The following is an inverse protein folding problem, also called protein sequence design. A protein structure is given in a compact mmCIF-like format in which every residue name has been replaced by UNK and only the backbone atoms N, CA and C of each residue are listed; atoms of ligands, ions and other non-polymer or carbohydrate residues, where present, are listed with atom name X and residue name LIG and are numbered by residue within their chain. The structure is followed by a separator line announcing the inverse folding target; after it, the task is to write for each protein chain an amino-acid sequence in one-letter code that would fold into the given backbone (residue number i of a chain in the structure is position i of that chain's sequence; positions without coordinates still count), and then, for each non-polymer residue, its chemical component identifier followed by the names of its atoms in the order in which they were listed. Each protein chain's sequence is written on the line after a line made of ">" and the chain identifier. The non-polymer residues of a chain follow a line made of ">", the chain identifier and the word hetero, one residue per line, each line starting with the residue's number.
data_IF_255197548922
#
_entry.id   IF_255197548922
#
_cell.length_a   1.000
_cell.length_b   1.000
_cell.length_c   1.000
_cell.angle_alpha   90.00
_cell.angle_beta   90.00
_cell.angle_gamma   90.00
#
_symmetry.space_group_name_H-M   'P 1'
#
loop_
_entity.id
_entity.type
_entity.pdbx_description
1 polymer ?
#
# COMPACT_ATOMS: atom_id res chain seq x y z
N UNK A 1 10.86 19.93 31.42
CA UNK A 1 11.51 18.64 30.51
C UNK A 1 10.36 18.06 30.19
N UNK A 2 10.16 18.00 29.16
CA UNK A 2 9.36 17.05 28.02
C UNK A 2 9.68 15.38 28.63
N UNK A 3 8.59 14.73 28.78
CA UNK A 3 9.25 13.15 29.02
C UNK A 3 9.29 12.82 27.55
N UNK A 4 10.55 11.44 27.30
CA UNK A 4 11.48 11.25 26.24
C UNK A 4 10.03 10.33 25.81
N UNK A 5 8.72 9.47 26.57
CA UNK A 5 8.18 9.43 26.09
C UNK A 5 6.42 10.30 25.45
N UNK A 6 6.86 10.82 25.76
CA UNK A 6 5.97 12.33 25.16
C UNK A 6 6.60 12.34 23.39
N UNK A 7 7.34 12.25 22.96
CA UNK A 7 7.79 12.40 22.10
C UNK A 7 7.57 11.30 21.21
N UNK A 8 7.33 9.98 21.62
CA UNK A 8 7.20 8.75 20.51
C UNK A 8 5.60 8.69 20.12
N UNK A 9 4.90 9.57 21.50
CA UNK A 9 3.37 9.52 21.33
C UNK A 9 2.82 10.63 19.90
N UNK A 10 4.05 11.78 19.82
CA UNK A 10 3.96 12.84 18.82
C UNK A 10 4.75 12.34 17.22
N UNK A 11 4.97 10.94 17.79
CA UNK A 11 5.46 10.41 15.95
C UNK A 11 3.91 9.78 15.04
N UNK A 12 2.62 9.82 15.68
CA UNK A 12 1.96 8.76 15.65
C UNK A 12 0.86 9.98 14.91
N UNK A 13 0.80 11.43 15.41
CA UNK A 13 -0.63 12.84 15.19
C UNK A 13 0.09 13.15 13.72
N UNK A 14 1.23 12.98 12.97
CA UNK A 14 1.42 13.87 11.59
C UNK A 14 0.37 13.46 10.95
N UNK A 15 -0.58 13.95 10.74
CA UNK A 15 -1.31 14.84 9.58
C UNK A 15 -1.71 14.01 8.57
N UNK A 16 -2.88 13.19 8.59
CA UNK A 16 -4.24 13.42 7.57
C UNK A 16 -4.57 14.55 7.27
N UNK A 17 -4.50 15.34 6.58
CA UNK A 17 -5.26 16.51 5.88
C UNK A 17 -6.24 15.83 5.18
N UNK A 18 -7.83 15.70 5.44
CA UNK A 18 -8.70 15.39 5.21
C UNK A 18 -8.86 16.43 3.69
N UNK A 19 -8.21 16.22 2.90
CA UNK A 19 -8.97 16.88 1.33
C UNK A 19 -10.30 16.14 1.19
N UNK A 20 -11.24 17.55 1.55
CA UNK A 20 -12.25 16.98 1.53
C UNK A 20 -13.47 17.21 0.01
N UNK A 21 -12.98 16.22 -0.90
CA UNK A 21 -13.64 16.31 -2.40
C UNK A 21 -14.97 15.93 -2.74
N UNK A 22 -15.82 16.38 -2.36
CA UNK A 22 -17.11 16.35 -2.72
C UNK A 22 -17.68 15.15 -3.53
N UNK A 23 -18.53 14.33 -3.20
CA UNK A 23 -19.74 12.82 -3.33
C UNK A 23 -20.23 13.92 -4.70
N UNK A 24 -20.17 13.45 -5.80
CA UNK A 24 -21.11 12.86 -6.62
C UNK A 24 -21.69 11.76 -6.73
N UNK A 25 -22.74 11.48 -6.32
CA UNK A 25 -23.77 10.47 -6.68
C UNK A 25 -23.96 9.97 -7.64
N UNK A 26 -23.52 8.90 -8.13
CA UNK A 26 -23.78 7.59 -9.38
C UNK A 26 -23.30 6.49 -8.88
N UNK A 27 -24.62 5.49 -8.69
CA UNK A 27 -24.56 4.01 -8.34
C UNK A 27 -24.14 3.57 -9.50
N UNK A 28 -23.46 2.58 -9.65
CA UNK A 28 -23.59 1.52 -10.62
C UNK A 28 -23.90 -0.17 -9.73
N UNK A 29 -25.14 -0.81 -10.28
CA UNK A 29 -25.12 -2.01 -10.01
C UNK A 29 -24.21 -3.09 -9.64
N UNK A 30 -24.84 -3.89 -8.71
CA UNK A 30 -23.95 -5.22 -8.41
C UNK A 30 -23.83 -5.73 -9.58
N UNK A 31 -23.04 -6.36 -9.94
CA UNK A 31 -22.37 -7.66 -10.49
C UNK A 31 -21.59 -9.02 -9.85
N UNK A 32 -21.92 -9.79 -9.01
CA UNK A 32 -21.44 -11.03 -8.56
C UNK A 32 -20.29 -11.31 -10.09
N UNK A 33 -19.02 -12.09 -9.68
CA UNK A 33 -18.53 -12.97 -10.44
C UNK A 33 -16.77 -13.70 -9.57
N UNK A 34 -16.98 -14.81 -9.16
CA UNK A 34 -15.93 -15.77 -9.15
C UNK A 34 -15.06 -15.67 -8.68
N UNK A 35 -14.51 -16.06 -7.39
CA UNK A 35 -12.88 -16.39 -7.03
C UNK A 35 -12.29 -17.54 -8.22
N UNK A 36 -11.20 -17.18 -8.38
CA UNK A 36 -10.21 -18.59 -8.69
C UNK A 36 -8.75 -18.31 -8.51
N UNK A 37 -8.85 -19.06 -7.78
CA UNK A 37 -7.71 -19.92 -7.33
C UNK A 37 -6.67 -19.99 -8.26
N UNK A 38 -5.48 -19.88 -8.50
CA UNK A 38 -4.84 -20.80 -9.94
C UNK A 38 -3.42 -19.94 -10.02
N UNK A 39 -2.43 -20.39 -9.45
CA UNK A 39 -0.72 -20.63 -9.96
C UNK A 39 -0.43 -19.65 -10.69
N UNK A 40 1.52 -19.51 -10.44
CA UNK A 40 2.70 -19.59 -11.11
C UNK A 40 2.65 -18.71 -11.92
N UNK A 41 3.44 -17.24 -11.05
CA UNK A 41 4.16 -15.98 -11.86
C UNK A 41 5.62 -16.73 -12.12
N UNK A 42 5.91 -17.49 -13.38
CA UNK A 42 7.03 -17.62 -13.59
C UNK A 42 8.01 -16.13 -14.23
N UNK A 43 9.27 -16.43 -13.80
CA UNK A 43 10.16 -15.24 -14.52
C UNK A 43 9.70 -14.60 -15.73
N UNK A 44 9.94 -13.38 -16.38
CA UNK A 44 9.99 -13.05 -17.05
C UNK A 44 11.57 -11.66 -17.13
N UNK A 45 12.30 -11.70 -18.08
CA UNK A 45 13.62 -11.27 -18.25
C UNK A 45 13.14 -10.06 -18.67
N UNK A 46 14.04 -8.91 -18.35
CA UNK A 46 14.21 -7.76 -18.75
C UNK A 46 14.10 -6.87 -20.15
N UNK A 47 12.99 -6.59 -20.85
CA UNK A 47 13.41 -6.25 -21.85
C UNK A 47 14.11 -5.13 -22.58
N UNK A 48 15.62 -4.98 -22.86
CA UNK A 48 16.02 -4.25 -23.27
C UNK A 48 15.37 -3.56 -23.96
N UNK A 49 14.95 -2.32 -23.95
CA UNK A 49 14.53 -1.00 -24.81
C UNK A 49 15.09 -0.64 -25.57
N UNK A 50 15.73 -1.04 -27.17
CA UNK A 50 16.43 -0.67 -28.31
C UNK A 50 15.64 0.73 -28.62
N UNK A 51 16.27 2.14 -28.57
CA UNK A 51 16.31 2.97 -29.29
C UNK A 51 16.00 3.03 -30.50
N UNK A 52 14.94 3.34 -31.19
CA UNK A 52 14.76 3.18 -32.70
C UNK A 52 14.62 4.83 -33.02
N UNK A 53 15.88 5.77 -33.18
CA UNK A 53 15.69 7.37 -33.68
C UNK A 53 15.33 6.49 -35.09
N UNK A 54 14.18 7.04 -35.62
CA UNK A 54 13.48 7.08 -36.85
C UNK A 54 13.06 8.73 -37.27
N UNK A 55 13.62 9.56 -37.16
CA UNK A 55 13.30 10.68 -38.19
C UNK A 55 14.34 11.33 -38.66
N UNK A 56 14.49 11.28 -40.45
CA UNK A 56 14.89 12.13 -41.10
C UNK A 56 14.20 11.42 -42.58
N UNK A 57 12.74 12.11 -43.32
CA UNK A 57 13.25 12.49 -44.71
C UNK A 57 13.16 11.36 -45.52
N UNK A 58 11.96 11.04 -46.05
CA UNK A 58 11.04 10.49 -47.68
C UNK A 58 10.23 11.24 -48.06
N UNK A 59 10.60 12.70 -48.38
CA UNK A 59 8.96 13.14 -48.92
C UNK A 59 9.58 13.21 -50.23
N UNK A 60 9.53 11.84 -51.38
CA UNK A 60 9.45 11.52 -52.68
C UNK A 60 8.67 12.60 -53.09
N UNK A 61 8.21 13.28 -53.48
CA UNK A 61 7.28 13.96 -54.17
C UNK A 61 7.87 13.56 -56.42
N UNK A 62 7.15 12.60 -56.57
CA UNK A 62 6.70 11.47 -57.25
C UNK A 62 4.98 12.48 -58.27
N UNK A 63 5.37 13.58 -58.37
CA UNK A 63 4.33 14.33 -59.52
C UNK A 63 5.15 14.84 -60.42
N UNK A 64 6.21 14.38 -61.02
CA UNK A 64 6.12 15.06 -62.13
C UNK A 64 6.26 14.41 -62.97
N UNK A 65 4.98 13.97 -63.75
CA UNK A 65 4.71 13.39 -64.98
C UNK A 65 4.60 14.80 -65.88
N UNK A 66 4.89 15.38 -66.53
CA UNK A 66 5.18 16.15 -68.06
C UNK A 66 4.27 16.10 -68.75
N UNK A 67 3.02 15.91 -68.12
CA UNK A 67 1.74 16.33 -68.92
C UNK A 67 1.24 17.34 -69.98
N UNK A 68 2.51 18.24 -70.24
CA UNK A 68 2.46 19.29 -70.88
C UNK A 68 3.72 18.91 -72.48
N UNK A 69 3.83 17.83 -72.34
CA UNK A 69 4.42 17.45 -73.94
C UNK A 69 3.69 16.35 -74.81
N UNK A 70 2.38 15.32 -74.46
CA UNK A 70 1.76 15.25 -75.18
C UNK A 70 0.63 15.84 -75.70
N UNK A 71 0.22 16.98 -75.81
CA UNK A 71 -0.43 18.02 -75.49
C UNK A 71 -0.24 18.69 -77.42
N UNK A 72 1.43 18.98 -77.06
CA UNK A 72 1.44 19.80 -78.29
C UNK A 72 2.20 18.42 -79.22
N UNK A 73 2.21 17.52 -79.11
CA UNK A 73 2.42 16.16 -80.76
C UNK A 73 0.78 16.20 -81.35
N UNK A 74 -0.30 16.05 -80.40
CA UNK A 74 -1.48 16.15 -81.37
C UNK A 74 -2.02 17.46 -82.22
N UNK A 75 -1.37 18.50 -81.66
CA UNK A 75 -1.84 19.79 -82.43
C UNK A 75 -0.86 20.13 -83.75
N UNK A 76 -0.42 18.96 -84.53
CA UNK A 76 -0.26 18.81 -85.41
C UNK A 76 -1.04 19.63 -86.54
N UNK A 77 -1.12 20.80 -86.88
CA UNK A 77 -1.42 21.08 -88.13
C UNK A 77 -1.54 20.52 -89.02
N UNK A 78 -2.47 19.85 -89.63
CA UNK A 78 -2.53 19.22 -90.47
C UNK A 78 -3.50 20.76 -91.18
N UNK A 79 -2.76 21.37 -91.74
CA UNK A 79 -3.91 22.56 -92.06
C UNK A 79 -3.82 22.14 -93.60
N UNK A 80 -5.34 21.91 -94.04
CA UNK A 80 -5.66 21.15 -95.28
C UNK A 80 -5.80 22.03 -96.49
N UNK A 81 -4.85 22.00 -97.60
CA UNK A 81 -4.74 23.15 -98.14
C UNK A 81 -6.17 24.25 -98.75
N UNK A 82 -6.20 25.20 -99.10
CA UNK A 82 -7.38 26.19 -98.58
C UNK A 82 -7.96 26.04 -100.25
N UNK A 83 -7.75 25.51 -101.05
CA UNK A 83 -8.41 24.57 -102.68
C UNK A 83 -8.99 23.86 -102.18
N UNK A 84 -9.02 22.57 -101.27
CA UNK A 84 -9.78 21.80 -100.88
C UNK A 84 -10.92 21.66 -100.05
N UNK A 85 -10.85 22.89 -99.56
CA UNK A 85 -11.99 23.74 -98.48
C UNK A 85 -13.32 24.29 -99.33
N UNK A 86 -13.24 24.71 -100.42
CA UNK A 86 -14.33 25.02 -101.71
C UNK A 86 -14.56 23.75 -102.15
N UNK A 87 -14.63 22.71 -102.03
CA UNK A 87 -15.34 21.55 -103.12
C UNK A 87 -16.00 20.84 -102.07
N UNK A 88 -16.45 20.67 -100.30
CA UNK A 88 -16.99 20.31 -99.98
C UNK A 88 -18.50 21.16 -99.91
N UNK A 89 -19.67 20.47 -100.71
CA UNK A 89 -20.85 20.71 -100.89
C UNK A 89 -21.38 21.51 -99.71
N UNK A 90 -22.14 22.56 -99.24
CA UNK A 90 -22.28 23.26 -98.09
C UNK A 90 -22.99 22.68 -96.80
N UNK A 91 -23.53 21.65 -97.03
CA UNK A 91 -24.59 19.96 -96.86
C UNK A 91 -23.83 19.93 -95.64
N UNK A 92 -22.41 19.12 -95.95
CA UNK A 92 -21.17 18.57 -95.64
C UNK A 92 -20.91 19.52 -94.30
N UNK A 93 -20.22 20.54 -94.44
CA UNK A 93 -19.82 21.40 -93.68
C UNK A 93 -20.65 21.48 -92.58
N UNK A 94 -21.85 21.09 -91.87
CA UNK A 94 -22.65 21.37 -91.09
C UNK A 94 -22.77 20.08 -90.24
N UNK A 95 -22.98 18.86 -91.24
CA UNK A 95 -22.63 17.76 -90.82
C UNK A 95 -21.23 17.45 -89.55
N UNK A 96 -20.12 17.75 -90.50
CA UNK A 96 -19.11 17.81 -89.94
C UNK A 96 -18.88 18.81 -88.42
N UNK A 97 -19.77 19.63 -88.29
CA UNK A 97 -19.82 20.75 -86.93
C UNK A 97 -20.71 20.06 -85.89
N UNK A 98 -21.79 19.81 -86.45
CA UNK A 98 -22.48 18.43 -85.66
C UNK A 98 -22.02 17.24 -85.22
N UNK A 99 -21.14 16.94 -86.14
CA UNK A 99 -19.92 15.77 -85.46
C UNK A 99 -19.03 15.79 -84.38
N UNK A 100 -18.81 17.25 -84.88
CA UNK A 100 -17.57 17.49 -83.66
C UNK A 100 -18.16 17.98 -82.47
N UNK A 101 -19.39 19.03 -82.37
CA UNK A 101 -19.92 19.15 -81.65
C UNK A 101 -20.78 17.88 -79.97
N UNK A 102 -20.87 16.79 -80.85
CA UNK A 102 -21.21 15.18 -80.57
C UNK A 102 -19.71 14.75 -80.09
N UNK A 103 -18.77 14.88 -80.34
CA UNK A 103 -17.70 14.43 -80.19
C UNK A 103 -17.08 15.52 -79.03
N UNK A 104 -17.79 16.79 -79.06
CA UNK A 104 -16.77 17.64 -77.66
C UNK A 104 -17.52 16.82 -76.76
N UNK A 105 -19.24 16.91 -76.46
CA UNK A 105 -20.02 16.58 -75.77
C UNK A 105 -19.73 15.12 -74.84
N UNK A 106 -19.52 14.26 -76.23
CA UNK A 106 -18.96 13.15 -75.66
C UNK A 106 -17.49 13.02 -74.69
N UNK A 107 -16.63 13.79 -75.17
CA UNK A 107 -15.77 13.89 -74.03
C UNK A 107 -15.82 14.64 -72.80
N UNK A 108 -16.92 15.71 -72.93
CA UNK A 108 -17.07 16.50 -72.05
C UNK A 108 -17.91 15.53 -70.91
N UNK A 109 -18.64 14.89 -70.88
CA UNK A 109 -18.96 14.13 -70.46
C UNK A 109 -18.07 12.88 -69.36
N UNK A 110 -17.17 11.99 -70.66
CA UNK A 110 -16.42 11.55 -70.18
C UNK A 110 -15.25 11.63 -69.03
N UNK A 111 -15.08 13.07 -69.37
CA UNK A 111 -13.93 14.00 -68.45
C UNK A 111 -15.01 14.14 -67.05
N UNK A 112 -15.99 14.76 -67.09
CA UNK A 112 -17.17 14.62 -66.21
C UNK A 112 -17.01 13.58 -65.28
N UNK A 113 -17.65 12.34 -65.48
CA UNK A 113 -17.37 10.77 -65.40
C UNK A 113 -16.26 10.22 -64.55
N UNK A 114 -15.00 10.52 -65.16
CA UNK A 114 -13.52 10.31 -64.70
C UNK A 114 -13.29 11.21 -63.34
N UNK A 115 -13.86 12.10 -63.51
CA UNK A 115 -13.40 13.71 -62.24
C UNK A 115 -14.75 13.13 -61.21
N UNK A 116 -15.94 12.58 -61.26
CA UNK A 116 -16.61 12.40 -60.42
C UNK A 116 -16.25 10.83 -59.58
N UNK A 117 -15.79 10.00 -60.46
CA UNK A 117 -15.29 8.56 -60.20
C UNK A 117 -13.83 9.04 -59.17
N UNK A 118 -13.00 10.02 -58.95
CA UNK A 118 -11.68 10.34 -58.92
C UNK A 118 -12.07 11.53 -57.26
N UNK A 119 -13.47 12.02 -57.81
CA UNK A 119 -13.92 12.40 -56.51
C UNK A 119 -14.31 11.33 -54.99
N UNK A 120 -14.96 10.48 -56.02
CA UNK A 120 -15.91 9.07 -55.03
C UNK A 120 -14.55 8.90 -54.60
N UNK A 121 -13.49 8.43 -55.15
CA UNK A 121 -12.20 7.56 -54.80
C UNK A 121 -11.56 8.52 -53.88
N UNK A 122 -11.04 9.75 -53.70
CA UNK A 122 -10.91 10.83 -52.49
C UNK A 122 -11.19 10.54 -51.14
N UNK A 123 -12.92 10.37 -51.58
CA UNK A 123 -13.49 10.56 -50.16
C UNK A 123 -13.88 9.12 -49.75
N UNK A 124 -13.79 8.12 -50.45
CA UNK A 124 -13.43 6.50 -49.87
C UNK A 124 -12.25 6.65 -49.14
N UNK A 125 -10.98 7.20 -49.88
CA UNK A 125 -9.71 7.24 -49.06
C UNK A 125 -10.11 8.26 -47.66
N UNK A 126 -10.13 9.12 -47.55
CA UNK A 126 -11.17 9.73 -46.56
C UNK A 126 -11.31 9.69 -45.22
N UNK A 127 -12.61 8.80 -45.72
CA UNK A 127 -13.36 7.67 -44.96
C UNK A 127 -12.87 6.77 -44.59
N UNK A 128 -11.94 6.05 -45.29
CA UNK A 128 -11.08 5.12 -44.52
C UNK A 128 -10.03 5.49 -43.70
N UNK A 129 -9.79 6.84 -44.26
CA UNK A 129 -8.22 7.11 -42.78
C UNK A 129 -8.83 7.91 -42.04
N UNK A 130 -10.22 8.46 -41.81
CA UNK A 130 -10.93 8.84 -40.62
C UNK A 130 -10.72 7.79 -39.25
N UNK A 131 -11.51 6.36 -40.32
CA UNK A 131 -11.97 5.05 -39.48
C UNK A 131 -10.58 4.70 -38.79
N UNK A 132 -9.12 4.80 -39.84
CA UNK A 132 -7.80 4.32 -39.05
C UNK A 132 -7.49 5.41 -37.91
N UNK A 133 -7.93 6.54 -37.99
CA UNK A 133 -7.53 7.30 -36.83
C UNK A 133 -8.50 7.13 -35.73
N UNK A 134 -9.74 6.85 -35.89
CA UNK A 134 -10.51 6.46 -34.55
C UNK A 134 -10.32 5.32 -34.41
N UNK A 135 -9.78 4.47 -34.97
CA UNK A 135 -9.14 3.08 -34.73
C UNK A 135 -7.69 3.23 -33.51
N UNK A 136 -6.77 4.37 -33.77
CA UNK A 136 -5.53 4.08 -33.65
C UNK A 136 -5.90 5.25 -31.86
N UNK A 137 -6.81 5.84 -31.80
CA UNK A 137 -7.22 6.64 -30.97
C UNK A 137 -7.82 5.29 -30.09
N UNK A 138 -9.15 4.66 -30.43
CA UNK A 138 -9.34 4.18 -29.90
C UNK A 138 -8.51 2.87 -29.00
N UNK A 139 -7.63 2.51 -29.54
CA UNK A 139 -6.29 1.86 -29.19
C UNK A 139 -5.40 2.20 -28.27
N UNK A 140 -4.54 3.49 -28.63
CA UNK A 140 -4.82 4.51 -27.39
C UNK A 140 -4.64 4.50 -26.04
N UNK A 141 -6.17 5.42 -26.29
CA UNK A 141 -7.23 5.05 -25.19
C UNK A 141 -7.20 3.92 -24.13
N UNK A 142 -7.33 2.57 -24.79
CA UNK A 142 -7.22 1.58 -23.99
C UNK A 142 -5.65 1.09 -23.41
N UNK A 143 -4.89 1.27 -23.97
CA UNK A 143 -3.49 1.09 -23.64
C UNK A 143 -3.34 2.34 -22.56
N UNK A 144 -3.77 3.75 -22.15
CA UNK A 144 -3.49 4.68 -20.96
C UNK A 144 -4.41 3.95 -19.92
N UNK A 145 -5.86 3.52 -20.55
CA UNK A 145 -6.44 3.11 -19.00
C UNK A 145 -5.90 1.57 -18.69
N UNK A 146 -5.56 0.85 -19.28
CA UNK A 146 -4.32 -0.26 -18.74
C UNK A 146 -3.61 0.14 -18.13
N UNK A 147 -2.44 1.79 -18.40
CA UNK A 147 -1.47 1.96 -17.99
C UNK A 147 -2.07 2.54 -16.46
N UNK A 148 -2.81 2.95 -16.73
CA UNK A 148 -3.17 3.70 -15.14
C UNK A 148 -4.03 2.65 -14.21
N UNK A 149 -4.30 1.91 -14.79
CA UNK A 149 -4.42 0.61 -13.46
C UNK A 149 -3.09 0.19 -13.16
N UNK A 150 -2.22 -0.24 -14.08
CA UNK A 150 -1.26 -0.72 -13.31
C UNK A 150 -0.73 0.16 -12.34
N UNK A 151 -0.33 1.52 -13.01
CA UNK A 151 -0.07 2.16 -11.94
C UNK A 151 -0.68 2.28 -10.40
N UNK A 152 -1.91 2.43 -10.82
CA UNK A 152 -2.81 2.50 -9.52
C UNK A 152 -2.92 1.11 -8.56
N UNK A 153 -2.52 -0.28 -9.03
CA UNK A 153 -2.19 -1.71 -8.18
C UNK A 153 -0.51 -1.27 -7.91
N UNK A 154 0.31 -0.60 -8.68
CA UNK A 154 1.78 -0.49 -7.96
C UNK A 154 1.68 0.43 -7.04
N UNK A 155 0.64 1.70 -6.74
CA UNK A 155 0.68 2.63 -6.09
C UNK A 155 0.04 2.13 -4.50
N UNK A 156 -0.41 1.79 -4.70
CA UNK A 156 -1.48 0.38 -3.62
C UNK A 156 -0.32 -0.53 -2.98
N UNK A 157 0.61 -1.08 -3.87
CA UNK A 157 1.31 -2.29 -3.36
C UNK A 157 2.76 -1.65 -2.42
N UNK A 158 3.11 -0.72 -3.00
CA UNK A 158 4.56 0.75 -2.66
C UNK A 158 3.54 0.91 -1.34
N UNK A 159 2.61 1.35 -1.36
CA UNK A 159 1.71 1.82 0.03
C UNK A 159 1.84 1.12 1.08
N UNK A 160 1.29 -0.81 0.73
CA UNK A 160 1.05 -2.00 1.57
C UNK A 160 2.72 -2.06 2.12
N UNK A 161 3.82 -2.19 1.02
CA UNK A 161 5.07 -2.46 1.81
C UNK A 161 5.66 -0.95 2.62
N UNK A 162 5.83 -0.19 2.30
CA UNK A 162 6.01 0.79 2.99
C UNK A 162 5.26 0.79 4.92
N UNK A 163 3.73 0.56 5.00
CA UNK A 163 3.34 0.32 5.97
C UNK A 163 3.66 -0.92 7.04
N UNK A 164 4.26 -1.36 6.04
CA UNK A 164 4.98 -3.24 6.75
C UNK A 164 6.11 -2.93 7.41
N UNK A 165 7.07 -2.02 6.43
CA UNK A 165 8.49 -1.90 6.79
C UNK A 165 8.38 -0.72 7.76
N UNK A 166 7.48 0.35 8.18
CA UNK A 166 7.31 1.12 8.67
C UNK A 166 6.90 0.29 10.34
N UNK A 167 6.33 -0.93 10.32
CA UNK A 167 6.00 -1.92 11.50
C UNK A 167 6.59 -2.44 12.06
N UNK A 168 7.80 -2.98 11.05
CA UNK A 168 8.91 -3.74 11.41
C UNK A 168 9.90 -2.37 12.16
N UNK A 169 10.36 -1.86 11.80
CA UNK A 169 11.28 -0.43 12.41
C UNK A 169 11.01 -0.32 13.77
N UNK A 170 9.28 -0.13 13.81
CA UNK A 170 8.93 0.48 15.07
C UNK A 170 9.17 -0.51 16.10
N UNK A 171 9.35 -2.20 15.95
CA UNK A 171 9.00 -3.52 16.64
C UNK A 171 10.42 -3.50 17.39
N UNK A 172 11.75 -3.44 15.94
CA UNK A 172 12.97 -3.35 16.28
C UNK A 172 13.43 -2.76 17.24
N UNK A 173 13.30 -0.79 16.81
CA UNK A 173 13.12 -0.13 17.64
C UNK A 173 13.13 -0.14 18.82
N UNK A 174 11.43 -0.56 19.21
CA UNK A 174 10.96 -0.97 20.43
C UNK A 174 11.70 -1.46 21.10
N UNK A 175 12.25 -3.02 20.43
CA UNK A 175 13.22 -4.23 21.29
C UNK A 175 14.50 -3.77 21.61
N UNK A 176 14.71 -2.77 21.14
CA UNK A 176 16.32 -2.28 21.39
C UNK A 176 16.58 -1.27 22.31
N UNK A 177 15.16 -0.32 22.35
CA UNK A 177 14.89 0.22 23.76
C UNK A 177 14.60 -0.56 25.17
N UNK A 178 13.81 -1.42 24.93
CA UNK A 178 13.39 -2.41 26.13
C UNK A 178 15.05 -3.04 26.89
N UNK A 179 15.36 -2.93 25.46
CA UNK A 179 16.63 -4.10 26.22
C UNK A 179 18.21 -3.06 26.85
N UNK A 180 17.47 -1.66 26.49
CA UNK A 180 18.64 -0.94 26.99
C UNK A 180 18.38 -0.51 28.27
N UNK A 181 20.11 0.27 28.76
CA UNK A 181 19.82 0.70 30.59
C UNK A 181 19.11 2.11 30.59
N UNK A 182 18.68 2.82 29.48
CA UNK A 182 17.81 3.97 29.45
C UNK A 182 16.21 3.62 30.23
N UNK A 183 16.40 2.18 29.42
CA UNK A 183 14.59 1.57 29.59
C UNK A 183 14.54 1.29 30.91
N UNK A 184 15.26 0.77 31.82
CA UNK A 184 15.81 0.15 33.06
C UNK A 184 15.87 1.30 34.10
N UNK A 185 16.48 2.58 33.90
CA UNK A 185 16.18 3.56 34.25
C UNK A 185 14.99 4.60 34.12
N UNK A 186 14.17 4.48 33.39
CA UNK A 186 12.59 4.93 32.97
C UNK A 186 11.80 4.61 33.58
N UNK A 187 12.04 3.08 33.77
CA UNK A 187 10.82 2.11 34.48
C UNK A 187 11.02 2.09 36.12
N UNK A 188 12.28 2.68 36.26
CA UNK A 188 12.40 2.89 38.15
C UNK A 188 11.92 4.08 38.44
N UNK A 189 12.50 4.98 37.47
CA UNK A 189 11.50 6.43 37.69
C UNK A 189 9.99 6.19 37.59
N UNK A 190 9.66 5.44 36.51
CA UNK A 190 8.00 5.69 36.73
C UNK A 190 7.26 4.47 37.72
N UNK A 191 8.11 3.75 38.31
CA UNK A 191 7.78 2.94 39.44
C UNK A 191 7.78 4.01 40.67
N UNK A 192 8.90 4.60 41.17
CA UNK A 192 9.13 5.84 41.75
C UNK A 192 8.43 6.81 42.23
N UNK A 193 7.71 7.00 41.21
CA UNK A 193 7.04 8.31 40.49
C UNK A 193 5.57 7.40 41.27
N UNK A 194 4.95 6.60 40.54
CA UNK A 194 3.83 6.01 41.11
C UNK A 194 3.31 4.61 41.85
N UNK A 195 4.55 4.68 42.92
CA UNK A 195 4.51 3.83 43.58
C UNK A 195 3.11 3.31 44.42
N UNK A 196 2.64 4.71 44.80
CA UNK A 196 1.45 4.64 45.67
C UNK A 196 -0.11 4.08 44.87
N UNK A 197 0.02 4.21 43.38
CA UNK A 197 -1.14 3.59 42.45
C UNK A 197 -1.03 2.19 42.12
N UNK A 198 0.51 1.80 41.63
CA UNK A 198 0.71 0.49 41.39
C UNK A 198 0.47 -0.37 42.84
N UNK A 199 0.70 -0.26 44.23
CA UNK A 199 0.43 -1.11 45.09
C UNK A 199 -1.10 -1.04 45.24
N UNK A 200 -1.90 0.13 45.39
CA UNK A 200 -3.17 0.18 45.45
C UNK A 200 -4.15 -0.88 44.56
N UNK A 201 -3.52 -0.80 43.00
CA UNK A 201 -3.87 -1.57 42.23
C UNK A 201 -3.84 -3.18 42.30
N UNK A 202 -2.52 -3.53 43.01
CA UNK A 202 -1.92 -4.37 43.11
C UNK A 202 -2.98 -5.02 44.51
N UNK A 203 -2.83 -4.61 45.23
CA UNK A 203 -4.04 -4.76 46.51
C UNK A 203 -5.59 -4.96 46.10
N UNK A 204 -5.92 -4.36 45.07
CA UNK A 204 -7.24 -4.09 44.46
C UNK A 204 -7.26 -5.33 44.34
N UNK A 205 -6.32 -6.25 43.36
CA UNK A 205 -6.95 -7.75 42.70
C UNK A 205 -7.15 -8.51 43.73
N UNK A 206 -7.17 -9.94 43.66
CA UNK A 206 -7.06 -11.15 44.52
C UNK A 206 -5.55 -11.69 43.99
N UNK A 207 -5.48 -11.71 42.24
CA UNK A 207 -4.05 -11.87 42.00
C UNK A 207 -2.84 -11.54 42.66
N UNK A 208 -3.05 -10.41 42.72
CA UNK A 208 -2.17 -8.95 43.23
C UNK A 208 -1.64 -9.02 44.88
N UNK A 209 -2.74 -9.49 45.24
CA UNK A 209 -2.48 -9.72 47.04
C UNK A 209 -2.26 -11.01 47.28
N UNK A 210 -2.57 -12.07 46.32
CA UNK A 210 -1.72 -13.63 46.32
C UNK A 210 -0.49 -13.35 46.23
N UNK A 211 -0.45 -12.48 44.88
CA UNK A 211 1.02 -12.47 44.75
C UNK A 211 2.00 -11.99 45.91
N UNK A 212 2.10 -10.28 46.38
CA UNK A 212 2.54 -10.16 47.41
C UNK A 212 2.43 -11.12 48.77
N UNK A 213 1.96 -11.44 49.01
CA UNK A 213 2.20 -12.51 50.19
C UNK A 213 2.75 -13.97 49.71
N UNK A 214 2.90 -14.18 48.33
CA UNK A 214 3.79 -15.32 47.91
C UNK A 214 5.46 -14.89 48.28
N UNK A 215 5.20 -13.17 47.53
CA UNK A 215 6.59 -13.01 47.68
C UNK A 215 7.58 -11.93 48.76
N UNK A 216 6.16 -11.63 49.90
CA UNK A 216 6.68 -11.78 51.12
C UNK A 216 6.88 -12.35 51.70
N UNK A 217 6.25 -13.70 51.92
CA UNK A 217 6.57 -14.82 52.49
C UNK A 217 7.92 -15.62 51.93
N UNK A 218 8.44 -15.27 51.01
CA UNK A 218 9.69 -16.02 49.94
C UNK A 218 10.65 -14.65 50.39
N UNK A 219 10.20 -13.69 50.86
CA UNK A 219 11.94 -12.24 51.05
C UNK A 219 11.54 -12.81 52.67
N UNK A 220 10.38 -13.29 53.21
CA UNK A 220 11.16 -13.56 54.74
C UNK A 220 11.80 -14.81 55.05
N UNK A 221 11.64 -15.97 54.36
CA UNK A 221 11.92 -16.51 54.03
C UNK A 221 13.76 -16.39 53.68
N UNK A 222 14.11 -15.92 52.90
CA UNK A 222 15.40 -15.54 52.31
C UNK A 222 16.45 -14.80 53.49
N UNK A 223 15.16 -13.59 54.35
CA UNK A 223 15.79 -12.76 55.26
C UNK A 223 16.20 -13.53 56.28
N UNK A 224 15.31 -14.65 57.03
CA UNK A 224 15.76 -15.15 58.27
C UNK A 224 16.65 -16.53 58.00
N UNK A 225 16.93 -17.60 56.36
CA UNK A 225 18.38 -17.71 56.41
C UNK A 225 19.39 -16.82 56.09
N UNK A 226 19.37 -15.93 55.80
CA UNK A 226 20.72 -14.95 55.78
C UNK A 226 21.18 -14.67 56.98
N UNK A 227 19.65 -13.98 57.92
CA UNK A 227 20.50 -13.97 59.40
C UNK A 227 20.78 -15.20 60.11
N UNK A 228 19.94 -16.51 60.01
CA UNK A 228 20.71 -17.59 60.35
C UNK A 228 22.07 -17.84 59.96
N UNK A 229 22.20 -17.88 59.29
CA UNK A 229 23.79 -18.03 58.27
C UNK A 229 24.67 -16.87 58.89
N UNK A 230 24.53 -15.48 59.22
CA UNK A 230 25.58 -14.74 59.85
C UNK A 230 25.86 -15.03 61.15
N UNK A 231 25.32 -15.62 62.07
CA UNK A 231 25.16 -16.12 63.65
C UNK A 231 26.12 -17.08 63.14
N UNK A 232 25.45 -18.12 62.26
CA UNK A 232 26.04 -19.49 62.28
C UNK A 232 27.45 -19.25 61.92
N UNK A 233 28.11 -18.77 61.23
CA UNK A 233 29.15 -18.16 60.60
C UNK A 233 30.18 -17.65 62.00
N UNK A 234 29.31 -16.49 62.47
CA UNK A 234 30.42 -15.87 63.74
C UNK A 234 30.40 -16.81 65.01
N UNK A 235 29.37 -17.86 65.17
CA UNK A 235 29.49 -19.02 66.41
C UNK A 235 30.47 -19.78 65.65
N UNK A 236 30.76 -20.16 64.70
CA UNK A 236 31.86 -22.10 63.51
C UNK A 236 33.17 -20.83 64.14
N UNK A 237 33.15 -19.63 63.64
CA UNK A 237 34.56 -18.84 64.04
C UNK A 237 35.59 -18.66 65.18
N UNK A 238 33.85 -18.55 66.30
CA UNK A 238 34.77 -18.58 67.58
C UNK A 238 34.18 -19.47 68.36
N UNK A 239 34.09 -20.43 68.08
CA UNK A 239 33.86 -21.74 68.93
C UNK A 239 33.69 -23.56 68.09
N UNK A 240 34.51 -23.21 66.74
CA UNK A 240 34.37 -24.46 65.66
C UNK A 240 33.00 -25.01 65.91
N UNK A 241 32.87 -25.85 65.04
CA UNK A 241 31.97 -26.61 64.03
C UNK A 241 31.04 -27.47 64.65
N UNK A 242 31.61 -27.97 66.08
CA UNK A 242 31.08 -29.12 66.67
C UNK A 242 29.80 -28.76 68.02
N UNK A 243 30.22 -27.32 68.36
CA UNK A 243 29.37 -26.45 69.84
C UNK A 243 27.77 -26.18 69.37
N UNK A 244 27.59 -26.17 67.70
CA UNK A 244 26.46 -25.50 67.33
C UNK A 244 25.17 -26.28 67.90
N UNK A 245 24.65 -27.59 67.66
CA UNK A 245 24.09 -28.53 67.68
C UNK A 245 23.92 -28.50 69.49
N UNK A 246 25.27 -29.06 70.06
CA UNK A 246 25.00 -29.28 71.66
C UNK A 246 24.38 -28.25 72.61
N UNK A 247 24.86 -26.70 71.63
CA UNK A 247 24.13 -25.42 72.52
C UNK A 247 22.20 -25.45 71.93
N UNK A 248 22.12 -26.19 71.66
CA UNK A 248 20.62 -26.45 70.89
C UNK A 248 20.08 -25.86 70.16
N UNK A 249 20.70 -25.15 69.65
CA UNK A 249 20.76 -24.47 68.25
C UNK A 249 20.22 -24.97 66.97
N UNK A 250 18.78 -24.88 66.49
CA UNK A 250 17.87 -25.18 65.32
C UNK A 250 19.17 -25.76 64.09
N UNK A 251 18.62 -26.48 63.55
CA UNK A 251 19.42 -27.11 62.80
C UNK A 251 19.82 -26.04 61.52
N UNK A 252 20.44 -25.35 60.61
CA UNK A 252 20.94 -24.71 59.48
C UNK A 252 19.49 -24.99 58.51
N UNK A 253 18.68 -23.77 58.40
CA UNK A 253 17.66 -23.94 57.25
C UNK A 253 18.02 -23.71 56.10
N UNK A 254 17.50 -24.87 55.20
CA UNK A 254 18.38 -25.15 53.74
C UNK A 254 17.69 -23.34 53.04
N UNK A 255 18.33 -23.37 52.18
CA UNK A 255 18.90 -22.46 51.44
C UNK A 255 17.13 -22.29 50.42
N UNK A 256 16.51 -21.14 51.18
CA UNK A 256 14.91 -20.87 50.19
C UNK A 256 15.19 -20.37 48.61
N UNK A 257 16.19 -19.92 48.29
CA UNK A 257 16.13 -19.87 46.52
C UNK A 257 16.53 -20.85 46.37
N UNK A 258 17.22 -22.06 46.31
CA UNK A 258 16.95 -23.26 45.70
C UNK A 258 16.25 -23.95 45.79
N UNK A 259 15.25 -23.85 46.71
CA UNK A 259 13.28 -24.52 46.37
C UNK A 259 12.98 -23.65 45.57
N UNK A 260 12.92 -22.45 45.21
CA UNK A 260 11.99 -22.38 44.19
C UNK A 260 12.08 -22.22 42.71
N UNK A 261 12.82 -22.81 42.46
CA UNK A 261 13.01 -23.92 41.40
C UNK A 261 12.12 -24.79 40.86
N UNK A 262 11.28 -24.65 41.44
CA UNK A 262 9.36 -25.65 41.63
C UNK A 262 8.64 -25.35 42.71
N UNK A 263 7.87 -24.25 41.59
CA UNK A 263 6.41 -24.17 42.97
C UNK A 263 5.62 -25.15 42.59
N UNK A 264 5.24 -26.06 43.61
CA UNK A 264 4.07 -27.04 43.50
C UNK A 264 3.09 -25.97 43.83
N UNK A 265 2.15 -25.54 43.00
CA UNK A 265 1.05 -24.87 43.73
C UNK A 265 0.07 -25.21 45.12
N UNK A 266 0.95 -26.29 45.70
CA UNK A 266 -0.11 -27.25 47.16
C UNK A 266 0.44 -26.82 47.88
N UNK A 267 0.97 -26.15 48.36
CA UNK A 267 1.96 -26.04 49.54
C UNK A 267 1.58 -24.62 50.36
N UNK A 268 0.85 -24.24 49.36
CA UNK A 268 0.18 -22.90 50.51
C UNK A 268 -1.10 -23.08 50.53
N UNK A 269 -1.40 -24.19 51.21
CA UNK A 269 -3.16 -24.26 52.09
C UNK A 269 -3.18 -23.21 52.40
N UNK A 270 -4.27 -22.35 51.56
CA UNK A 270 -4.86 -21.61 52.12
C UNK A 270 -5.89 -21.36 53.24
N UNK A 271 -6.29 -22.55 53.88
CA UNK A 271 -7.32 -22.77 54.72
C UNK A 271 -7.25 -22.34 55.93
N UNK A 272 -6.23 -21.38 56.23
CA UNK A 272 -6.42 -20.26 57.18
C UNK A 272 -6.38 -18.68 57.00
N UNK A 273 -6.91 -18.20 56.16
CA UNK A 273 -7.22 -16.47 56.26
C UNK A 273 -8.38 -16.55 56.47
N UNK A 274 -8.53 -15.47 57.67
CA UNK A 274 -9.56 -15.21 59.15
C UNK A 274 -10.72 -14.53 57.87
N UNK A 275 -11.71 -15.43 57.27
CA UNK A 275 -12.68 -14.56 56.67
C UNK A 275 -13.68 -13.42 57.50
N UNK A 276 -13.69 -12.36 56.72
CA UNK A 276 -13.81 -10.90 57.96
C UNK A 276 -14.59 -11.23 58.31
N UNK A 277 -15.86 -12.41 58.36
CA UNK A 277 -16.66 -12.50 59.37
C UNK A 277 -16.74 -12.26 60.99
N UNK A 278 -15.75 -12.03 61.37
CA UNK A 278 -15.58 -12.49 62.67
C UNK A 278 -15.46 -11.07 63.44
N UNK A 279 -14.86 -9.79 62.58
CA UNK A 279 -15.52 -8.03 63.00
C UNK A 279 -16.52 -8.18 63.58
N UNK A 280 -16.55 -8.46 64.71
CA UNK A 280 -17.83 -8.35 65.57
C UNK A 280 -18.89 -7.40 65.61
N UNK A 281 -20.47 -7.46 65.11
CA UNK A 281 -20.85 -6.25 65.33
C UNK A 281 -20.89 -4.91 66.42
N UNK A 282 -20.48 -4.30 66.10
CA UNK A 282 -20.07 -2.48 67.06
C UNK A 282 -21.35 -2.44 67.42
N UNK A 283 -21.70 -2.34 68.59
CA UNK A 283 -22.96 -1.93 69.39
C UNK A 283 -23.43 -0.69 68.94
N UNK A 284 -24.22 -0.56 68.21
CA UNK A 284 -24.58 0.56 67.82
C UNK A 284 -25.48 1.51 69.43
N UNK A 285 -25.02 2.35 69.41
CA UNK A 285 -25.43 3.24 70.74
C UNK A 285 -26.40 4.01 70.60
N UNK A 286 -27.71 3.51 70.51
CA UNK A 286 -29.10 3.59 70.78
C UNK A 286 -29.08 5.07 71.69
N UNK A 287 -28.85 6.36 70.68
CA UNK A 287 -29.14 7.22 71.53
C UNK A 287 -30.35 7.99 71.78
N UNK A 288 -31.10 7.15 73.38
CA UNK A 288 -32.23 7.68 73.88
C UNK A 288 -32.19 9.10 74.56
N UNK A 289 -32.52 9.74 73.53
CA UNK A 289 -32.99 11.34 74.14
C UNK A 289 -34.29 11.16 73.81
N UNK A 290 -35.07 11.49 74.66
CA UNK A 290 -37.14 11.69 75.01
C UNK A 290 -37.04 11.89 76.70
N UNK A 291 -37.47 12.78 76.88
CA UNK A 291 -38.67 13.90 76.31
C UNK A 291 -38.13 15.43 75.98
#
# INVERSE_FOLDING_TARGET
>A
MMSRLEMIRNFDEGGSHDVDEGRHDTKPKASSIITNNGDAIMSSSPMKRKASGTAAHITQSMSDIPTTEMTTWLRGNIELPPLLSQMIPMGEKEKIARLDHIALEKKSHHAMAELLLSISEVNRRKDDREQELLLQLSQSAKEMASLKDAHAVEVVVLKATHTVELANAREHILDAYMKSPEFVADREAYVDTHLSEISQRWLSTLEGREKLVREGYLSYKIGKYAAQQKIYHILKDKAGTSCIIDWGLPPEVPNPEKLVAKPSMEDVAFDKLPTNEELGDAPSKEDKRNP
#
